data_IF_537100073036
#
_entry.id   IF_537100073036
#
_cell.length_a   1.000
_cell.length_b   1.000
_cell.length_c   1.000
_cell.angle_alpha   90.00
_cell.angle_beta   90.00
_cell.angle_gamma   90.00
#
_symmetry.space_group_name_H-M   'P 1'
#
loop_
_entity.id
_entity.type
_entity.pdbx_description
1 polymer ?
#
# COMPACT_ATOMS: atom_id res chain seq x y z
N UNK A 1 55.19 -24.74 1.86
CA UNK A 1 54.49 -24.38 2.01
C UNK A 1 53.22 -24.00 3.33
N UNK A 2 53.87 -22.78 3.54
CA UNK A 2 53.68 -22.52 4.93
C UNK A 2 52.17 -21.81 4.44
N UNK A 3 51.01 -22.43 4.38
CA UNK A 3 49.55 -21.69 4.80
C UNK A 3 50.00 -20.94 6.03
N UNK A 4 50.10 -19.40 6.12
CA UNK A 4 50.51 -18.84 7.22
C UNK A 4 49.08 -18.80 8.03
N UNK A 5 49.00 -18.73 9.24
CA UNK A 5 47.92 -19.00 10.14
C UNK A 5 46.65 -18.26 10.09
N UNK A 6 47.04 -16.75 9.78
CA UNK A 6 46.52 -15.69 9.11
C UNK A 6 45.69 -15.73 7.84
N UNK A 7 45.97 -16.39 7.17
CA UNK A 7 45.04 -17.36 5.66
C UNK A 7 43.98 -18.33 6.15
N UNK A 8 44.11 -18.92 7.23
CA UNK A 8 43.24 -20.01 7.41
C UNK A 8 42.36 -19.19 8.24
N UNK A 9 42.45 -18.39 9.21
CA UNK A 9 41.52 -17.73 9.75
C UNK A 9 41.07 -16.85 9.01
N UNK A 10 41.26 -16.13 8.05
CA UNK A 10 40.80 -15.20 7.23
C UNK A 10 39.68 -16.15 6.16
N UNK A 11 40.06 -17.34 6.07
CA UNK A 11 39.23 -17.98 5.12
C UNK A 11 38.24 -18.46 5.63
N UNK A 12 38.41 -18.56 7.06
CA UNK A 12 37.57 -19.67 8.07
C UNK A 12 36.21 -18.39 8.14
N UNK A 13 36.65 -16.62 8.38
CA UNK A 13 36.66 -15.80 8.80
C UNK A 13 35.12 -15.34 7.59
N UNK A 14 35.66 -15.39 6.31
CA UNK A 14 35.01 -15.36 5.29
C UNK A 14 33.82 -16.46 4.71
N UNK A 15 34.65 -17.44 5.37
CA UNK A 15 33.22 -18.57 5.06
C UNK A 15 31.86 -18.47 6.35
N UNK A 16 32.29 -18.23 7.25
CA UNK A 16 31.41 -18.14 8.21
C UNK A 16 30.32 -16.78 8.03
N UNK A 17 31.33 -15.65 7.94
CA UNK A 17 30.83 -14.44 7.40
C UNK A 17 29.31 -14.59 6.07
N UNK A 18 30.05 -15.25 5.00
CA UNK A 18 28.93 -15.58 4.10
C UNK A 18 28.03 -16.47 3.96
N UNK A 19 28.14 -17.32 4.90
CA UNK A 19 27.00 -17.88 5.56
C UNK A 19 25.93 -17.03 5.85
N UNK A 20 26.79 -16.81 6.93
CA UNK A 20 25.39 -15.27 7.62
C UNK A 20 24.75 -14.54 7.03
N UNK A 21 25.55 -14.10 5.68
CA UNK A 21 25.15 -13.03 4.97
C UNK A 21 23.98 -14.05 3.90
N UNK A 22 24.11 -15.04 4.04
CA UNK A 22 23.01 -15.90 2.87
C UNK A 22 21.87 -16.16 3.88
N UNK A 23 21.95 -16.60 5.22
CA UNK A 23 20.95 -17.03 6.18
C UNK A 23 19.77 -15.40 6.29
N UNK A 24 20.82 -13.99 6.61
CA UNK A 24 20.30 -12.69 6.76
C UNK A 24 19.77 -11.88 5.15
N UNK A 25 19.87 -12.43 4.14
CA UNK A 25 19.07 -12.38 2.77
C UNK A 25 18.08 -13.19 2.84
N UNK A 26 18.43 -14.51 3.00
CA UNK A 26 16.75 -15.37 3.20
C UNK A 26 16.15 -14.62 4.04
N UNK A 27 16.20 -14.37 4.77
CA UNK A 27 15.19 -13.87 6.27
C UNK A 27 14.93 -12.74 5.97
N UNK A 28 15.57 -11.57 4.66
CA UNK A 28 15.16 -10.57 4.38
C UNK A 28 14.32 -10.92 3.35
N UNK A 29 13.84 -11.26 2.25
CA UNK A 29 13.43 -12.26 1.09
C UNK A 29 12.18 -13.11 1.88
N UNK A 30 11.72 -13.60 2.99
CA UNK A 30 11.04 -14.09 3.67
C UNK A 30 9.88 -12.86 4.07
N UNK A 31 10.18 -11.79 4.06
CA UNK A 31 8.91 -10.30 3.99
C UNK A 31 7.70 -10.36 3.21
N UNK A 32 8.40 -9.91 1.62
CA UNK A 32 7.43 -9.91 0.93
C UNK A 32 7.12 -11.17 0.18
N UNK A 33 7.86 -12.25 0.85
CA UNK A 33 7.19 -13.50 0.14
C UNK A 33 5.85 -14.17 1.28
N UNK A 34 5.56 -13.50 1.91
CA UNK A 34 4.70 -14.21 3.24
C UNK A 34 3.36 -14.42 2.12
N UNK A 35 2.72 -13.10 1.36
CA UNK A 35 1.44 -13.14 0.78
C UNK A 35 1.39 -14.13 -0.24
N UNK A 36 2.18 -14.30 -1.04
CA UNK A 36 2.41 -15.07 -2.28
C UNK A 36 2.47 -16.49 -1.44
N UNK A 37 3.05 -16.74 -0.28
CA UNK A 37 3.15 -18.55 0.18
C UNK A 37 1.16 -18.56 0.82
N UNK A 38 0.77 -17.85 1.69
CA UNK A 38 -0.50 -17.73 1.71
C UNK A 38 -1.53 -18.68 0.43
N UNK A 39 -0.91 -17.65 -0.49
CA UNK A 39 -1.52 -17.77 -1.96
C UNK A 39 -1.38 -19.55 -2.65
N UNK A 40 -0.07 -19.70 -2.12
CA UNK A 40 -0.06 -20.74 -2.86
C UNK A 40 -1.01 -22.13 -1.49
N UNK A 41 -0.72 -21.60 -0.63
CA UNK A 41 -0.87 -22.95 0.38
C UNK A 41 -2.73 -22.98 0.08
N UNK A 42 -3.14 -22.00 -0.18
CA UNK A 42 -4.80 -22.16 0.10
C UNK A 42 -5.45 -21.85 -1.28
N UNK A 43 -4.45 -22.01 -2.55
CA UNK A 43 -5.10 -21.46 -3.77
C UNK A 43 -6.55 -22.18 -4.25
N UNK A 44 -6.98 -22.82 -3.85
CA UNK A 44 -8.47 -23.23 -4.56
C UNK A 44 -9.06 -22.44 -3.46
N UNK A 45 -9.34 -22.51 -2.19
CA UNK A 45 -10.02 -21.61 -1.56
C UNK A 45 -10.04 -20.31 -2.03
N UNK A 46 -8.87 -19.24 -1.90
CA UNK A 46 -8.67 -17.85 -2.37
C UNK A 46 -9.55 -17.64 -4.00
N UNK A 47 -9.37 -19.05 -4.83
CA UNK A 47 -9.84 -18.64 -6.49
C UNK A 47 -11.75 -19.31 -5.95
N UNK A 48 -11.80 -19.76 -5.30
CA UNK A 48 -13.01 -20.22 -5.20
C UNK A 48 -14.00 -19.77 -4.43
N UNK A 49 -13.83 -18.74 -3.66
CA UNK A 49 -13.94 -18.65 -2.33
C UNK A 49 -13.77 -16.80 -1.92
N UNK A 50 -12.79 -16.46 -2.41
CA UNK A 50 -12.57 -14.72 -1.99
C UNK A 50 -12.38 -13.97 -2.87
N UNK A 51 -12.21 -14.78 -4.30
CA UNK A 51 -11.71 -14.10 -5.75
C UNK A 51 -12.75 -13.14 -6.01
N UNK A 52 -13.24 -11.54 -6.08
CA UNK A 52 -14.45 -11.08 -6.69
C UNK A 52 -14.60 -11.18 -8.06
N UNK A 53 -13.73 -11.90 -8.86
CA UNK A 53 -13.93 -11.65 -10.09
C UNK A 53 -14.35 -12.89 -10.72
N UNK A 54 -14.94 -14.34 -10.09
CA UNK A 54 -15.16 -15.69 -10.63
C UNK A 54 -16.53 -15.50 -11.69
N UNK A 55 -17.02 -14.54 -11.38
CA UNK A 55 -18.54 -14.42 -12.52
C UNK A 55 -17.80 -14.20 -14.06
N UNK A 56 -16.33 -14.02 -14.36
CA UNK A 56 -15.62 -13.23 -15.10
C UNK A 56 -14.40 -13.96 -15.87
N UNK A 57 -14.63 -15.27 -15.91
CA UNK A 57 -13.32 -16.36 -16.24
C UNK A 57 -12.87 -15.56 -17.71
N UNK A 58 -12.85 -14.56 -18.71
CA UNK A 58 -12.42 -13.88 -19.34
C UNK A 58 -11.40 -13.29 -19.22
N UNK A 59 -11.20 -12.67 -17.25
CA UNK A 59 -10.37 -12.37 -17.07
C UNK A 59 -9.17 -12.87 -15.76
N UNK A 60 -9.30 -14.44 -16.14
CA UNK A 60 -8.25 -15.34 -16.06
C UNK A 60 -8.06 -15.24 -14.51
N UNK A 61 -8.13 -14.07 -13.53
CA UNK A 61 -8.46 -13.41 -12.03
C UNK A 61 -7.80 -14.74 -11.21
N UNK A 62 -8.35 -15.94 -11.15
CA UNK A 62 -7.84 -16.65 -10.63
C UNK A 62 -7.23 -16.63 -8.94
N UNK A 63 -7.95 -15.83 -8.44
CA UNK A 63 -7.57 -15.15 -6.69
C UNK A 63 -6.70 -14.21 -6.80
N UNK A 64 -5.54 -13.44 -8.31
CA UNK A 64 -4.83 -12.54 -8.05
C UNK A 64 -5.23 -11.42 -7.70
N UNK A 65 -6.81 -11.05 -7.17
CA UNK A 65 -7.11 -9.66 -6.58
C UNK A 65 -7.49 -9.85 -5.06
N UNK A 66 -7.50 -10.76 -5.01
CA UNK A 66 -6.33 -11.43 -3.23
C UNK A 66 -5.80 -11.07 -3.14
N UNK A 67 -4.53 -11.32 -3.50
CA UNK A 67 -2.87 -11.17 -3.21
C UNK A 67 -2.76 -10.10 -3.61
N UNK A 68 -3.11 -9.19 -4.57
CA UNK A 68 -3.10 -7.84 -5.09
C UNK A 68 -2.90 -6.86 -3.98
N UNK A 69 -4.22 -7.09 -2.99
CA UNK A 69 -4.79 -6.47 -1.78
C UNK A 69 -3.84 -6.64 -0.48
N UNK A 70 -3.42 -7.97 -0.80
CA UNK A 70 -3.06 -8.42 0.63
C UNK A 70 -1.12 -7.73 0.55
N UNK A 71 -0.56 -7.75 -0.48
CA UNK A 71 0.43 -6.70 -1.21
C UNK A 71 0.34 -5.33 -0.71
N UNK A 72 -0.68 -5.12 -1.00
CA UNK A 72 -0.83 -3.29 -0.95
C UNK A 72 -0.94 -3.10 0.39
N UNK A 73 -1.71 -3.82 1.04
CA UNK A 73 -1.58 -4.00 2.46
C UNK A 73 -0.47 -4.06 3.53
N UNK A 74 0.15 -4.96 2.84
CA UNK A 74 1.75 -5.37 3.83
C UNK A 74 2.36 -4.04 3.55
N UNK A 75 2.47 -3.48 2.37
CA UNK A 75 3.19 -1.83 2.10
C UNK A 75 2.40 -1.06 2.39
N UNK A 76 1.77 -0.84 2.74
CA UNK A 76 0.79 0.33 3.74
C UNK A 76 1.53 0.39 4.92
N UNK A 77 1.33 -1.00 5.97
CA UNK A 77 1.59 -1.33 6.96
C UNK A 77 3.12 -0.58 7.49
N UNK A 78 3.86 -1.24 6.35
CA UNK A 78 5.48 -0.68 6.85
C UNK A 78 5.39 0.51 6.27
N UNK A 79 4.52 1.76 5.27
CA UNK A 79 4.62 2.65 5.43
C UNK A 79 4.19 3.94 6.85
N UNK A 80 3.13 2.98 7.01
CA UNK A 80 2.31 3.45 8.70
C UNK A 80 3.40 3.73 9.93
N UNK A 81 4.06 2.23 9.35
CA UNK A 81 5.20 1.63 10.78
C UNK A 81 5.75 3.32 11.10
N UNK A 82 6.51 3.70 9.70
CA UNK A 82 7.85 4.95 9.16
C UNK A 82 6.95 6.20 9.57
N UNK A 83 5.55 6.27 9.57
CA UNK A 83 5.67 7.53 10.32
C UNK A 83 4.54 7.08 11.32
N UNK A 84 4.81 6.15 12.11
CA UNK A 84 4.80 6.33 13.70
C UNK A 84 6.53 6.30 14.07
N UNK A 85 7.15 6.07 13.30
CA UNK A 85 8.61 5.90 13.95
C UNK A 85 9.48 7.35 14.24
N UNK A 86 8.42 8.47 13.92
CA UNK A 86 9.25 9.87 13.86
C UNK A 86 8.16 10.68 14.70
N UNK A 87 7.72 9.70 15.42
CA UNK A 87 6.72 9.84 16.80
C UNK A 87 6.83 8.75 17.84
N UNK A 88 7.97 8.69 18.39
CA UNK A 88 7.87 7.98 19.54
C UNK A 88 8.20 9.17 21.02
N UNK A 89 6.71 9.89 21.09
CA UNK A 89 6.17 10.10 22.35
C UNK A 89 6.00 9.01 23.50
N UNK A 90 6.93 8.49 24.45
CA UNK A 90 6.83 8.23 25.43
C UNK A 90 5.97 9.18 26.32
N UNK A 91 4.79 8.21 26.52
CA UNK A 91 3.62 8.73 27.36
C UNK A 91 4.30 9.85 28.34
N UNK A 92 4.36 11.56 27.87
CA UNK A 92 4.39 12.16 29.06
C UNK A 92 3.79 13.22 28.82
N UNK A 93 2.34 12.81 30.05
CA UNK A 93 0.69 13.68 30.13
C UNK A 93 0.57 14.51 28.56
N UNK A 94 -0.39 14.92 28.58
CA UNK A 94 -0.97 15.63 27.48
C UNK A 94 -1.13 17.13 27.97
N UNK A 95 0.08 17.95 27.72
CA UNK A 95 0.71 19.05 27.45
C UNK A 95 -0.01 20.33 26.39
N UNK A 96 -1.23 20.05 25.84
CA UNK A 96 -1.47 21.31 25.28
C UNK A 96 -0.89 22.29 24.32
N UNK A 97 -1.68 22.01 22.72
CA UNK A 97 -1.08 22.53 21.92
C UNK A 97 -0.85 24.18 22.01
N UNK A 98 0.25 24.85 21.69
CA UNK A 98 0.13 26.04 20.88
C UNK A 98 1.41 26.16 19.84
N UNK A 99 0.34 26.56 19.08
CA UNK A 99 0.87 27.78 17.39
C UNK A 99 1.69 27.61 17.22
N UNK A 100 2.14 27.77 15.62
CA UNK A 100 2.01 28.98 14.95
C UNK A 100 1.49 28.70 13.42
N UNK A 101 0.53 29.35 13.09
CA UNK A 101 0.73 29.40 11.45
C UNK A 101 2.04 30.30 11.00
N UNK A 102 2.51 29.74 9.82
CA UNK A 102 2.89 30.83 8.90
C UNK A 102 2.47 30.44 7.51
N UNK A 103 1.85 31.50 6.80
CA UNK A 103 1.40 31.93 5.37
C UNK A 103 2.48 31.84 4.68
N UNK A 104 3.05 31.39 3.93
CA UNK A 104 4.01 31.22 2.52
C UNK A 104 3.04 32.16 2.07
N UNK A 105 2.99 33.22 1.34
CA UNK A 105 2.87 34.56 0.38
C UNK A 105 3.71 33.22 -0.99
N UNK A 106 2.46 32.72 -1.61
CA UNK A 106 3.03 32.44 -3.18
C UNK A 106 2.53 33.31 -4.04
N UNK A 107 3.12 34.34 -4.71
CA UNK A 107 3.11 35.18 -5.54
C UNK A 107 3.05 34.08 -7.07
N UNK A 108 1.72 34.48 -7.33
CA UNK A 108 1.65 33.39 -8.79
C UNK A 108 0.95 34.32 -9.87
N UNK A 109 1.91 34.68 -10.51
CA UNK A 109 1.45 35.50 -12.20
C UNK A 109 0.76 34.83 -12.94
N UNK A 110 -0.63 35.65 -13.19
CA UNK A 110 -1.76 34.77 -13.34
C UNK A 110 -1.60 34.90 -14.99
N UNK A 111 -1.43 34.03 -15.71
CA UNK A 111 -1.57 33.98 -17.54
C UNK A 111 -2.91 32.97 -17.73
N UNK A 112 -3.75 33.80 -18.05
CA UNK A 112 -4.89 33.28 -18.33
C UNK A 112 -5.16 32.12 -19.75
N UNK A 113 -6.13 31.53 -19.42
CA UNK A 113 -6.69 30.15 -20.23
C UNK A 113 -8.43 30.69 -20.04
N UNK A 114 -8.51 31.49 -21.22
CA UNK A 114 -10.12 31.38 -21.48
C UNK A 114 -11.29 30.39 -21.42
N UNK A 115 -11.68 30.02 -20.39
CA UNK A 115 -13.40 29.51 -20.54
C UNK A 115 -14.41 30.13 -20.71
N UNK A 116 -15.25 30.06 -21.98
CA UNK A 116 -16.89 30.23 -22.35
C UNK A 116 -17.42 30.22 -21.15
N UNK A 117 -18.42 31.27 -21.72
CA UNK A 117 -20.03 31.02 -20.42
C UNK A 117 -20.80 30.29 -20.81
N UNK A 118 -20.92 29.53 -19.58
CA UNK A 118 -22.60 28.37 -19.01
C UNK A 118 -23.58 29.42 -19.17
N UNK A 119 -23.91 28.86 -20.07
CA UNK A 119 -25.26 30.31 -19.93
C UNK A 119 -26.71 29.27 -19.37
N UNK A 120 -26.92 29.67 -18.19
CA UNK A 120 -27.67 29.14 -17.63
C UNK A 120 -29.36 30.01 -18.03
N UNK A 121 -30.09 29.38 -18.45
CA UNK A 121 -31.42 29.76 -18.66
C UNK A 121 -32.09 29.10 -18.16
N UNK A 122 -32.87 30.22 -16.76
CA UNK A 122 -34.17 29.42 -16.04
C UNK A 122 -35.49 29.50 -17.36
N UNK A 123 -35.94 28.62 -17.70
CA UNK A 123 -37.78 28.24 -17.93
C UNK A 123 -38.39 27.39 -17.83
N UNK A 124 -39.22 26.96 -17.19
CA UNK A 124 -39.58 26.20 -16.50
C UNK A 124 -40.80 24.97 -17.07
N UNK A 125 -41.12 23.72 -16.85
CA UNK A 125 -42.30 23.28 -16.10
C UNK A 125 -42.21 22.31 -15.27
N UNK A 126 -42.90 21.83 -14.02
CA UNK A 126 -43.66 21.19 -13.79
C UNK A 126 -43.03 19.49 -13.43
N UNK A 127 -42.67 19.51 -12.09
CA UNK A 127 -43.72 18.35 -11.24
C UNK A 127 -43.93 16.77 -12.18
N UNK A 128 -42.63 15.82 -11.85
CA UNK A 128 -43.40 14.44 -12.06
C UNK A 128 -42.15 13.63 -11.60
N UNK A 129 -42.04 13.63 -10.16
CA UNK A 129 -41.27 12.58 -9.61
C UNK A 129 -41.92 11.37 -8.43
N UNK A 130 -43.24 11.35 -9.23
CA UNK A 130 -43.90 9.98 -8.88
C UNK A 130 -44.29 8.62 -9.71
N UNK A 131 -43.58 8.54 -10.52
CA UNK A 131 -43.87 7.26 -11.59
C UNK A 131 -42.84 5.99 -11.68
N UNK A 132 -41.92 6.19 -10.45
CA UNK A 132 -40.96 5.05 -9.97
C UNK A 132 -41.21 4.35 -8.72
N UNK A 133 -41.85 3.93 -8.03
CA UNK A 133 -42.17 2.95 -7.49
C UNK A 133 -41.66 1.81 -7.35
N UNK A 134 -40.35 1.06 -7.04
CA UNK A 134 -40.63 -0.47 -6.91
C UNK A 134 -41.19 -1.47 -6.59
N UNK A 135 -41.86 -2.50 -6.47
CA UNK A 135 -42.89 -3.54 -6.56
C UNK A 135 -42.34 -3.82 -4.87
N UNK A 136 -43.49 -3.66 -3.80
CA UNK A 136 -43.02 -4.50 -2.55
C UNK A 136 -43.79 -6.11 -2.92
N UNK A 137 -43.36 -6.92 -2.20
CA UNK A 137 -43.54 -8.49 -2.45
C UNK A 137 -44.88 -8.87 -2.09
#
# INVERSE_FOLDING_TARGET
>A
MEINLFGILLLSYFCTVKNLIVVFALLLFLRPGFPYLEYALDYEYISTVLCENKDKPKLECNGKCYLMKALAEASEKENSQKKKSSTSTIELLPLVNWTTEQSLIIGFEETTIKTYPIFSISGGRQHLQSLFRPPII
#
